data_IF_802336303225
#
_entry.id   IF_802336303225
#
_cell.length_a   1.000
_cell.length_b   1.000
_cell.length_c   1.000
_cell.angle_alpha   90.00
_cell.angle_beta   90.00
_cell.angle_gamma   90.00
#
_symmetry.space_group_name_H-M   'P 1'
#
loop_
_entity.id
_entity.type
_entity.pdbx_description
1 polymer ?
#
# COMPACT_ATOMS: atom_id res chain seq x y z
N UNK A 1 -11.51 -5.66 -15.61
CA UNK A 1 -12.15 -6.76 -14.69
C UNK A 1 -13.80 -6.26 -14.21
N UNK A 2 -13.38 -4.89 -13.16
CA UNK A 2 -14.77 -4.57 -12.57
C UNK A 2 -15.30 -3.82 -13.17
N UNK A 3 -14.80 -3.03 -13.88
CA UNK A 3 -15.14 -1.74 -14.97
C UNK A 3 -14.70 -1.15 -15.93
N UNK A 4 -15.22 -1.05 -17.59
CA UNK A 4 -14.88 -0.94 -18.69
C UNK A 4 -13.33 -0.50 -18.51
N UNK A 5 -12.47 -0.58 -18.97
CA UNK A 5 -10.97 0.41 -19.68
C UNK A 5 -11.25 1.17 -19.96
N UNK A 6 -12.54 1.76 -20.87
CA UNK A 6 -12.77 2.98 -21.33
C UNK A 6 -13.10 4.07 -20.32
N UNK A 7 -13.04 3.70 -19.22
CA UNK A 7 -13.39 4.51 -17.96
C UNK A 7 -12.39 5.02 -17.38
N UNK A 8 -10.95 4.33 -17.84
CA UNK A 8 -9.37 5.57 -17.53
C UNK A 8 -9.11 6.58 -17.87
N UNK A 9 -9.81 6.64 -19.05
CA UNK A 9 -10.02 8.27 -19.97
C UNK A 9 -10.28 8.93 -19.22
N UNK A 10 -11.55 8.64 -18.42
CA UNK A 10 -12.22 9.76 -17.36
C UNK A 10 -11.31 10.15 -15.85
N UNK A 11 -10.69 9.65 -15.70
CA UNK A 11 -9.68 9.80 -14.34
C UNK A 11 -9.37 11.18 -13.88
N UNK A 12 -10.15 11.55 -13.02
CA UNK A 12 -10.03 13.03 -12.18
C UNK A 12 -10.94 13.95 -13.25
N UNK A 13 -11.86 13.51 -13.98
CA UNK A 13 -12.47 14.64 -14.68
C UNK A 13 -14.00 14.71 -13.63
N UNK A 14 -14.64 15.78 -13.75
CA UNK A 14 -16.12 15.83 -12.91
C UNK A 14 -16.96 15.48 -13.40
N UNK A 15 -17.57 14.52 -12.54
CA UNK A 15 -18.68 13.46 -12.48
C UNK A 15 -18.35 11.88 -13.12
N UNK A 16 -16.71 11.80 -13.07
CA UNK A 16 -16.59 10.45 -13.16
C UNK A 16 -16.28 9.38 -12.01
N UNK A 17 -16.78 8.28 -11.84
CA UNK A 17 -16.31 7.39 -11.07
C UNK A 17 -14.83 7.32 -10.82
N UNK A 18 -13.77 7.85 -11.32
CA UNK A 18 -12.44 7.51 -10.69
C UNK A 18 -12.02 9.15 -10.28
N UNK A 19 -12.49 9.04 -9.07
CA UNK A 19 -11.83 10.28 -8.60
C UNK A 19 -10.10 10.36 -8.35
N UNK A 20 -9.46 11.64 -7.82
CA UNK A 20 -7.77 11.49 -7.91
C UNK A 20 -7.10 10.26 -6.41
N UNK A 21 -8.51 10.71 -5.45
CA UNK A 21 -8.68 9.88 -4.43
C UNK A 21 -9.74 8.48 -4.24
N UNK A 22 -9.32 7.56 -3.80
CA UNK A 22 -10.53 6.60 -3.90
C UNK A 22 -11.62 7.09 -2.64
N UNK A 23 -12.88 7.17 -3.23
CA UNK A 23 -13.84 7.53 -2.54
C UNK A 23 -14.85 5.62 -2.37
N UNK A 24 -15.23 5.48 -1.40
CA UNK A 24 -16.53 5.08 -1.02
C UNK A 24 -17.67 4.94 -1.73
N UNK A 25 -18.03 4.20 -2.82
CA UNK A 25 -19.37 4.49 -3.22
C UNK A 25 -19.21 5.24 -4.86
N UNK A 26 -17.86 5.53 -5.04
CA UNK A 26 -17.58 5.60 -6.81
C UNK A 26 -17.73 4.66 -7.59
N UNK A 27 -16.68 4.07 -6.85
CA UNK A 27 -16.96 1.54 -7.44
C UNK A 27 -17.38 1.11 -6.35
N UNK A 28 -17.91 0.13 -7.12
CA UNK A 28 -18.50 -1.35 -5.89
C UNK A 28 -17.69 -1.52 -5.28
N UNK A 29 -16.19 -1.61 -5.76
CA UNK A 29 -15.22 -2.15 -5.28
C UNK A 29 -14.14 -1.45 -4.40
N UNK A 30 -14.59 0.05 -4.24
CA UNK A 30 -13.64 0.45 -3.16
C UNK A 30 -14.40 0.61 -2.13
N UNK A 31 -13.91 0.10 -0.94
CA UNK A 31 -14.09 -0.60 0.67
C UNK A 31 -14.04 0.79 1.21
N UNK A 32 -13.15 2.00 1.17
CA UNK A 32 -12.94 2.88 1.81
C UNK A 32 -12.79 4.24 1.31
N UNK A 33 -12.99 5.15 1.40
CA UNK A 33 -12.69 6.44 0.98
C UNK A 33 -11.19 7.06 2.04
N UNK A 34 -10.26 7.03 0.85
CA UNK A 34 -8.47 7.78 1.12
C UNK A 34 -8.19 8.62 0.71
N UNK A 35 -6.91 8.91 0.86
CA UNK A 35 -6.42 10.27 0.99
C UNK A 35 -6.07 11.39 1.33
N UNK A 36 -6.33 11.23 2.87
CA UNK A 36 -5.45 11.69 4.33
C UNK A 36 -4.81 10.58 5.06
N UNK A 37 -3.29 10.89 4.78
CA UNK A 37 -2.47 9.92 5.09
C UNK A 37 -2.62 9.18 6.48
N UNK A 38 -2.04 7.64 6.53
CA UNK A 38 -2.71 7.38 7.81
C UNK A 38 -3.49 6.61 7.99
N UNK A 39 -5.04 7.23 7.77
CA UNK A 39 -6.09 6.95 8.00
C UNK A 39 -6.49 5.49 7.39
N UNK A 40 -6.21 5.04 6.92
CA UNK A 40 -6.70 3.56 5.58
C UNK A 40 -5.83 2.64 6.85
N UNK A 41 -4.96 3.29 7.73
CA UNK A 41 -4.79 1.94 8.89
C UNK A 41 -5.18 1.73 9.52
N UNK A 42 -5.74 2.98 10.31
CA UNK A 42 -6.99 2.85 11.20
C UNK A 42 -7.80 2.22 10.78
N UNK A 43 -8.34 2.23 9.75
CA UNK A 43 -9.68 1.73 9.29
C UNK A 43 -9.80 0.08 9.00
N UNK A 44 -8.31 -0.08 8.24
CA UNK A 44 -8.06 -1.48 8.48
C UNK A 44 -8.26 -2.63 9.84
N UNK A 45 -7.38 -1.62 10.58
CA UNK A 45 -7.70 -2.23 11.89
C UNK A 45 -9.11 -2.65 12.36
N UNK A 46 -9.84 -1.17 12.37
CA UNK A 46 -11.45 -1.52 12.62
C UNK A 46 -11.99 -2.82 11.93
N UNK A 47 -11.50 -2.80 10.20
CA UNK A 47 -12.25 -3.64 9.62
C UNK A 47 -11.45 -5.11 10.02
N UNK A 48 -10.81 -5.45 10.13
CA UNK A 48 -9.87 -6.65 10.39
C UNK A 48 -10.13 -7.08 12.47
N UNK A 49 -10.71 -6.26 12.89
CA UNK A 49 -11.48 -6.32 14.27
C UNK A 49 -12.79 -6.97 13.92
N UNK A 50 -13.63 -5.82 13.21
CA UNK A 50 -14.95 -6.55 13.12
C UNK A 50 -14.93 -7.81 12.66
N UNK A 51 -14.72 -8.09 11.36
CA UNK A 51 -14.42 -9.22 11.14
C UNK A 51 -14.14 -10.48 11.81
N UNK A 52 -13.02 -10.32 12.74
CA UNK A 52 -12.82 -11.17 13.84
C UNK A 52 -13.81 -11.54 14.65
N UNK A 53 -14.52 -10.39 15.18
CA UNK A 53 -15.48 -10.52 16.28
C UNK A 53 -17.00 -11.39 15.26
N UNK A 54 -16.89 -11.21 14.16
CA UNK A 54 -18.15 -11.82 13.44
C UNK A 54 -17.88 -13.48 13.02
N UNK A 55 -16.35 -13.94 12.41
CA UNK A 55 -16.18 -14.49 12.28
C UNK A 55 -15.47 -15.62 13.22
N UNK A 56 -15.00 -15.09 14.18
CA UNK A 56 -13.99 -15.60 15.30
C UNK A 56 -12.80 -15.59 15.29
N UNK A 57 -11.88 -16.22 15.86
CA UNK A 57 -10.47 -16.64 15.81
C UNK A 57 -10.04 -17.27 14.33
N UNK A 58 -8.85 -17.27 13.89
CA UNK A 58 -8.46 -17.67 12.86
C UNK A 58 -8.00 -19.31 12.70
N UNK A 59 -7.66 -19.42 13.63
CA UNK A 59 -7.82 -20.67 14.71
C UNK A 59 -9.28 -21.79 14.20
N UNK A 60 -9.94 -21.09 14.38
CA UNK A 60 -11.49 -21.74 14.95
C UNK A 60 -12.29 -21.59 13.37
N UNK A 61 -12.29 -20.83 12.66
CA UNK A 61 -12.71 -20.37 11.00
C UNK A 61 -12.06 -20.06 10.23
N UNK A 62 -12.41 -19.88 8.49
CA UNK A 62 -11.98 -19.04 7.87
C UNK A 62 -12.44 -17.71 7.72
N UNK A 63 -11.73 -17.15 9.15
CA UNK A 63 -12.25 -15.15 9.03
C UNK A 63 -11.49 -14.72 8.07
N UNK A 64 -12.37 -13.88 7.29
CA UNK A 64 -11.60 -12.59 5.96
C UNK A 64 -10.83 -12.10 6.65
N UNK A 65 -9.81 -11.84 5.75
CA UNK A 65 -8.17 -11.21 5.92
C UNK A 65 -9.14 -9.26 5.42
N UNK A 66 -7.51 -8.61 5.97
CA UNK A 66 -7.90 -7.35 5.94
C UNK A 66 -6.22 -6.81 4.99
N UNK A 67 -6.10 -6.34 4.11
CA UNK A 67 -4.60 -6.03 3.81
C UNK A 67 -4.90 -4.37 3.51
N UNK A 68 -3.83 -4.09 3.87
CA UNK A 68 -3.45 -2.48 3.54
C UNK A 68 -2.34 -2.22 3.32
N UNK A 69 -2.45 -1.27 2.57
CA UNK A 69 -0.65 -1.11 1.64
C UNK A 69 -0.49 0.48 2.77
N UNK A 70 0.93 0.53 2.66
CA UNK A 70 1.14 1.68 3.45
C UNK A 70 2.45 2.48 2.56
N UNK A 71 2.46 3.31 2.63
CA UNK A 71 4.30 4.48 2.21
C UNK A 71 5.41 4.93 3.53
N UNK A 72 6.07 4.81 2.94
CA UNK A 72 7.19 5.81 4.05
C UNK A 72 6.49 6.89 5.02
N UNK A 73 5.88 8.03 4.18
CA UNK A 73 5.39 9.08 4.00
C UNK A 73 4.01 8.98 4.96
N UNK A 74 3.08 7.81 5.00
CA UNK A 74 2.01 7.62 5.82
C UNK A 74 2.60 7.03 7.30
N UNK A 75 3.77 6.13 7.11
CA UNK A 75 4.58 5.72 8.69
C UNK A 75 4.73 6.89 9.59
N UNK A 76 5.11 7.98 9.13
CA UNK A 76 5.31 9.20 9.84
C UNK A 76 4.15 9.72 10.45
N UNK A 77 2.65 9.76 10.06
CA UNK A 77 1.47 9.54 10.72
C UNK A 77 1.46 9.39 12.18
N UNK A 78 0.80 10.16 13.49
CA UNK A 78 1.41 9.78 14.79
C UNK A 78 0.49 8.41 14.60
N UNK A 79 -1.47 8.62 14.11
CA UNK A 79 -2.10 7.65 14.24
C UNK A 79 -2.17 6.54 13.39
N UNK A 80 -1.05 6.32 12.72
CA UNK A 80 -0.33 4.64 12.46
C UNK A 80 0.52 4.22 13.55
N UNK A 81 1.11 5.01 14.71
CA UNK A 81 1.63 3.94 15.53
C UNK A 81 0.39 3.72 16.41
N UNK A 82 -0.68 4.44 17.09
CA UNK A 82 -1.95 4.27 17.31
C UNK A 82 -2.51 3.00 16.82
N UNK A 83 -2.53 2.84 15.82
CA UNK A 83 -3.35 1.58 15.01
C UNK A 83 -2.52 0.22 15.36
N UNK A 84 -1.23 0.14 15.56
CA UNK A 84 -0.21 -0.42 14.92
C UNK A 84 -0.66 -1.10 16.72
N UNK A 85 -0.30 0.09 17.80
CA UNK A 85 -0.20 -0.81 18.64
C UNK A 85 -1.92 -1.47 19.06
N UNK A 86 -2.75 -0.63 18.60
CA UNK A 86 -4.32 -1.90 19.08
C UNK A 86 -4.28 -2.82 18.51
N UNK A 87 -3.70 -2.75 16.97
CA UNK A 87 -3.79 -4.62 15.78
C UNK A 87 -2.86 -5.42 17.00
N UNK A 88 -1.99 -4.92 17.37
CA UNK A 88 -1.14 -5.82 18.61
C UNK A 88 -1.51 -6.04 19.63
N UNK A 89 -2.56 -5.26 20.18
CA UNK A 89 -3.17 -5.68 21.51
C UNK A 89 -4.34 -6.48 21.23
N UNK A 90 -4.92 -6.28 20.12
CA UNK A 90 -6.39 -6.87 19.28
C UNK A 90 -5.89 -8.69 18.96
N UNK A 91 -4.64 -8.97 18.73
CA UNK A 91 -4.15 -9.95 18.07
C UNK A 91 -4.30 -9.84 16.52
N UNK A 92 -4.39 -9.19 16.06
CA UNK A 92 -5.34 -9.12 14.65
C UNK A 92 -4.42 -10.13 13.22
N UNK A 93 -4.58 -11.28 13.66
CA UNK A 93 -4.28 -12.15 12.85
C UNK A 93 -4.68 -12.60 11.26
N UNK A 94 -5.69 -11.56 11.04
CA UNK A 94 -6.52 -11.32 9.81
C UNK A 94 -6.01 -9.88 9.34
N UNK A 95 -4.98 -9.17 9.74
CA UNK A 95 -4.43 -8.33 8.94
C UNK A 95 -3.22 -8.64 8.50
N UNK A 96 -2.84 -7.85 7.50
CA UNK A 96 -1.56 -8.09 6.90
C UNK A 96 -1.51 -6.62 6.54
N UNK A 97 -0.42 -5.61 6.87
CA UNK A 97 0.28 -4.15 6.49
C UNK A 97 0.92 -4.84 5.42
N UNK A 98 1.26 -3.68 4.23
CA UNK A 98 2.65 -4.07 3.32
C UNK A 98 2.88 -2.58 2.85
N UNK A 99 3.94 -2.18 3.82
CA UNK A 99 4.91 -0.97 3.46
C UNK A 99 5.54 -1.11 2.13
N UNK A 100 5.21 -0.24 1.49
CA UNK A 100 6.42 0.56 0.49
C UNK A 100 6.71 1.32 0.59
N UNK A 101 8.26 0.44 0.64
CA UNK A 101 9.32 1.30 1.15
C UNK A 101 10.20 1.61 0.21
N UNK A 102 9.91 2.60 -0.56
CA UNK A 102 10.77 3.39 -1.73
C UNK A 102 11.51 4.65 -1.28
N UNK A 103 11.53 4.89 0.26
CA UNK A 103 12.45 5.73 0.65
C UNK A 103 12.08 7.44 0.14
N UNK A 104 11.27 7.80 -0.57
CA UNK A 104 10.49 8.73 -1.26
C UNK A 104 9.01 9.76 -0.74
N UNK A 105 9.05 10.99 -0.45
CA UNK A 105 7.48 11.33 -0.17
C UNK A 105 7.93 12.51 -1.15
N UNK A 106 6.80 13.55 -1.31
CA UNK A 106 6.90 14.63 -1.89
C UNK A 106 7.85 15.78 -2.16
N UNK A 107 8.46 15.56 -3.15
CA UNK A 107 9.75 16.41 -3.72
C UNK A 107 11.09 16.09 -2.87
N UNK A 108 11.16 14.84 -1.96
CA UNK A 108 12.20 14.69 -1.04
C UNK A 108 12.20 13.49 -0.98
N UNK A 109 13.45 13.01 -0.52
CA UNK A 109 13.89 11.71 0.59
C UNK A 109 13.62 11.64 1.81
N UNK A 110 12.62 10.72 2.26
CA UNK A 110 12.57 10.42 3.58
C UNK A 110 13.42 10.95 4.39
N UNK A 111 14.83 10.45 4.37
CA UNK A 111 15.97 10.92 5.00
C UNK A 111 16.04 12.14 5.15
N UNK A 112 15.45 13.18 4.16
CA UNK A 112 15.61 14.41 4.34
C UNK A 112 15.14 15.37 5.30
N UNK A 113 13.88 14.86 5.41
CA UNK A 113 12.73 15.38 6.08
C UNK A 113 12.03 14.84 7.22
N UNK A 114 12.89 13.21 7.49
CA UNK A 114 12.20 13.05 8.99
C UNK A 114 13.60 11.49 8.80
N UNK A 115 12.96 11.03 10.21
CA UNK A 115 14.08 10.52 10.60
C UNK A 115 13.48 9.24 10.45
N UNK A 116 14.23 8.54 9.31
CA UNK A 116 13.72 7.54 8.82
C UNK A 116 14.15 6.11 9.66
N UNK A 117 15.56 6.44 9.95
CA UNK A 117 16.11 4.78 10.61
C UNK A 117 16.11 3.31 9.84
N UNK A 118 16.09 2.70 11.34
CA UNK A 118 15.81 1.30 10.84
C UNK A 118 14.19 0.94 11.32
N UNK A 119 13.65 0.94 10.17
CA UNK A 119 11.82 1.05 10.06
C UNK A 119 11.75 -0.23 9.99
N UNK A 120 12.03 -1.71 10.19
CA UNK A 120 12.20 -2.81 10.54
C UNK A 120 11.73 -2.73 12.17
N UNK A 121 13.30 -2.32 12.69
CA UNK A 121 13.55 -2.83 13.89
C UNK A 121 12.21 -2.35 14.72
N UNK A 122 11.82 -0.42 14.12
CA UNK A 122 10.57 0.06 14.79
C UNK A 122 9.33 -0.40 14.90
N UNK A 123 8.65 -1.23 13.64
CA UNK A 123 7.66 -2.32 13.49
C UNK A 123 7.76 -3.42 14.66
N UNK A 124 8.85 -3.71 14.45
CA UNK A 124 9.20 -5.14 15.37
C UNK A 124 9.17 -4.77 16.58
N UNK A 125 9.24 -3.48 17.19
CA UNK A 125 9.37 -2.97 18.58
C UNK A 125 8.24 -2.40 18.95
N UNK A 126 7.16 -2.34 18.30
CA UNK A 126 5.70 -1.81 18.41
C UNK A 126 4.61 -3.47 18.33
N UNK A 127 5.37 -4.09 18.03
CA UNK A 127 5.20 -5.88 18.53
C UNK A 127 4.85 -6.37 16.91
N UNK A 128 4.78 -5.82 15.96
CA UNK A 128 4.42 -6.54 14.80
C UNK A 128 5.20 -7.54 14.15
N UNK A 129 4.95 -8.94 13.66
CA UNK A 129 5.99 -9.50 12.74
C UNK A 129 6.11 -9.14 11.90
N UNK A 130 7.40 -9.04 11.40
CA UNK A 130 8.07 -8.28 10.41
C UNK A 130 8.74 -9.26 9.35
N UNK A 131 7.97 -9.04 7.57
CA UNK A 131 9.09 -10.03 6.73
C UNK A 131 9.45 -9.10 5.94
N UNK A 132 10.89 -8.57 6.09
CA UNK A 132 11.47 -7.66 5.04
C UNK A 132 12.01 -8.10 3.67
N UNK A 133 11.72 -7.72 3.36
CA UNK A 133 11.78 -8.21 1.06
C UNK A 133 12.14 -7.27 0.23
N UNK A 134 12.64 -8.37 -0.91
CA UNK A 134 12.96 -7.24 -2.31
C UNK A 134 11.30 -7.05 -3.09
N UNK A 135 10.73 -5.96 -2.63
CA UNK A 135 9.41 -5.66 -3.21
C UNK A 135 9.25 -5.52 -4.61
N UNK A 136 10.34 -5.08 -5.75
CA UNK A 136 10.15 -5.18 -7.19
C UNK A 136 10.14 -6.96 -7.64
N UNK A 137 10.51 -7.87 -6.48
CA UNK A 137 10.30 -9.21 -6.96
C UNK A 137 9.03 -9.80 -6.46
N UNK A 138 8.19 -9.64 -7.91
CA UNK A 138 6.99 -10.59 -7.65
C UNK A 138 6.71 -12.36 -6.82
N UNK A 139 7.93 -13.30 -7.02
CA UNK A 139 8.16 -14.28 -6.19
C UNK A 139 8.61 -13.57 -4.58
N UNK A 140 9.35 -12.76 -4.62
CA UNK A 140 9.13 -12.34 -2.83
C UNK A 140 8.08 -12.08 -2.69
N UNK A 141 7.14 -11.28 -3.13
CA UNK A 141 6.24 -10.65 -2.87
C UNK A 141 5.21 -11.96 -2.20
N UNK A 142 4.33 -12.71 -3.07
CA UNK A 142 4.35 -14.08 -3.29
C UNK A 142 4.62 -15.05 -1.87
N UNK A 143 5.69 -15.11 -2.11
CA UNK A 143 6.08 -15.91 -0.78
C UNK A 143 6.43 -15.03 0.47
N UNK A 144 6.44 -13.96 0.44
CA UNK A 144 5.39 -13.31 2.11
C UNK A 144 4.45 -13.52 2.37
N UNK A 145 3.75 -13.23 1.14
CA UNK A 145 2.29 -13.43 1.83
C UNK A 145 1.84 -14.75 2.24
N UNK A 146 1.96 -15.31 1.14
CA UNK A 146 1.83 -16.81 1.49
C UNK A 146 2.55 -16.96 3.76
N UNK A 147 4.01 -17.03 3.68
CA UNK A 147 4.16 -16.89 5.18
C UNK A 147 3.35 -16.01 6.03
N UNK A 148 3.58 -14.93 5.78
CA UNK A 148 2.04 -13.99 6.82
C UNK A 148 1.09 -14.59 6.83
N UNK A 149 0.65 -15.13 5.86
CA UNK A 149 -0.59 -16.12 6.21
C UNK A 149 -0.53 -17.51 7.47
N UNK A 150 0.34 -17.84 8.08
CA UNK A 150 0.82 -18.38 8.53
C UNK A 150 0.90 -18.10 10.09
N UNK A 151 1.44 -16.88 9.80
CA UNK A 151 1.46 -16.08 11.16
C UNK A 151 0.09 -16.40 12.27
N UNK A 152 0.01 -15.97 12.98
CA UNK A 152 -0.94 -16.01 14.39
C UNK A 152 -1.07 -15.11 15.48
N UNK A 153 -1.85 -15.15 15.95
CA UNK A 153 -1.81 -14.77 17.01
C UNK A 153 -1.36 -13.30 17.22
N UNK A 154 -1.13 -12.24 16.28
CA UNK A 154 -0.67 -11.01 15.95
C UNK A 154 -0.54 -10.60 14.19
N UNK A 155 -0.95 -8.91 13.83
CA UNK A 155 -1.00 -8.56 12.56
C UNK A 155 0.74 -8.99 12.02
N UNK A 156 0.82 -9.12 10.87
CA UNK A 156 1.78 -9.13 10.32
C UNK A 156 2.27 -7.34 9.10
N UNK A 157 3.33 -7.32 9.25
CA UNK A 157 4.04 -6.44 8.35
C UNK A 157 4.70 -6.72 7.66
N UNK A 158 3.97 -6.62 5.89
CA UNK A 158 5.65 -6.58 4.80
C UNK A 158 6.06 -5.50 4.56
N UNK A 159 7.31 -5.41 5.04
CA UNK A 159 8.18 -4.09 4.27
C UNK A 159 9.00 -4.35 3.17
N UNK A 160 8.29 -4.40 1.86
CA UNK A 160 8.61 -4.43 0.88
C UNK A 160 9.54 -3.15 0.07
N UNK A 161 10.60 -3.93 0.11
CA UNK A 161 11.89 -2.78 -0.39
C UNK A 161 11.80 -2.50 -2.28
N UNK A 162 11.40 -1.28 -2.36
CA UNK A 162 10.76 -0.56 -3.63
C UNK A 162 11.65 -0.14 -4.12
N UNK A 163 11.63 0.59 -5.69
CA UNK A 163 12.26 1.70 -6.40
C UNK A 163 11.09 2.24 -6.46
N UNK A 164 11.12 3.24 -6.15
CA UNK A 164 9.75 4.28 -6.86
C UNK A 164 9.95 4.87 -8.14
N UNK A 165 8.82 5.03 -9.06
CA UNK A 165 9.12 4.63 -10.57
C UNK A 165 9.97 3.47 -11.26
N UNK A 166 10.00 2.41 -10.92
CA UNK A 166 10.14 1.16 -10.97
C UNK A 166 9.78 0.87 -12.59
N UNK A 167 10.67 0.68 -13.60
CA UNK A 167 10.54 -0.08 -14.84
C UNK A 167 10.60 1.24 -15.79
N UNK A 168 10.90 2.65 -15.20
CA UNK A 168 11.42 3.72 -15.95
C UNK A 168 12.55 4.54 -15.89
N UNK A 169 12.96 4.58 -16.56
CA UNK A 169 14.72 4.49 -16.12
C UNK A 169 14.59 5.96 -15.74
N UNK A 170 14.21 7.08 -16.28
CA UNK A 170 13.87 8.66 -16.05
C UNK A 170 13.06 8.68 -14.75
N UNK A 171 12.08 8.21 -13.93
CA UNK A 171 11.47 8.30 -12.80
C UNK A 171 12.11 7.06 -12.03
N UNK A 172 12.94 6.30 -12.52
CA UNK A 172 13.62 5.46 -10.96
C UNK A 172 13.99 6.40 -10.08
N UNK A 173 13.91 6.66 -8.53
CA UNK A 173 14.28 6.82 -7.18
C UNK A 173 14.06 8.55 -7.63
N UNK A 174 13.48 8.93 -8.45
CA UNK A 174 13.35 10.15 -8.41
C UNK A 174 12.33 10.75 -7.83
N UNK A 175 11.75 11.68 -6.15
CA UNK A 175 10.79 12.50 -5.84
C UNK A 175 10.22 13.28 -6.62
N UNK A 176 10.99 13.54 -7.64
CA UNK A 176 9.95 15.10 -8.45
C UNK A 176 9.06 13.99 -9.53
N UNK A 177 9.00 12.89 -9.51
CA UNK A 177 7.97 11.82 -10.32
C UNK A 177 6.59 11.51 -9.26
N UNK A 178 6.76 12.24 -7.99
CA UNK A 178 5.86 11.50 -7.20
C UNK A 178 4.68 11.65 -7.34
N UNK A 179 4.29 13.60 -8.32
CA UNK A 179 2.76 13.39 -8.56
C UNK A 179 2.94 14.12 -9.94
N UNK A 180 4.00 14.73 -10.48
CA UNK A 180 3.78 15.34 -12.19
C UNK A 180 3.39 14.43 -13.47
N UNK A 181 2.87 14.60 -13.97
CA UNK A 181 2.16 14.51 -15.60
C UNK A 181 3.72 14.29 -16.40
N UNK A 182 4.16 13.03 -16.83
CA UNK A 182 4.83 13.00 -17.68
C UNK A 182 3.79 13.74 -19.34
N UNK A 183 4.93 14.49 -20.17
CA UNK A 183 4.59 15.02 -21.15
C UNK A 183 4.42 13.95 -22.23
N UNK A 184 3.89 14.31 -23.56
CA UNK A 184 3.65 13.17 -24.63
C UNK A 184 5.17 12.07 -24.72
N UNK A 185 6.38 13.13 -24.78
CA UNK A 185 7.22 12.45 -25.32
C UNK A 185 8.01 11.45 -24.63
N UNK A 186 7.87 12.22 -22.47
CA UNK A 186 7.97 11.04 -21.70
C UNK A 186 7.52 9.54 -21.43
N UNK A 187 5.84 9.94 -22.07
CA UNK A 187 4.92 9.11 -22.08
C UNK A 187 5.52 7.94 -22.91
N UNK A 188 5.74 8.24 -24.66
CA UNK A 188 6.02 7.25 -25.10
C UNK A 188 7.45 7.01 -25.32
N UNK A 189 8.15 7.27 -24.36
CA UNK A 189 9.70 6.61 -23.77
C UNK A 189 9.60 5.48 -22.72
N UNK A 190 8.56 6.12 -22.10
CA UNK A 190 7.89 5.24 -20.92
C UNK A 190 7.56 4.06 -21.18
N UNK A 191 6.31 4.26 -21.99
CA UNK A 191 5.69 2.57 -22.86
C UNK A 191 7.00 2.00 -23.43
N UNK A 192 7.94 2.53 -24.24
CA UNK A 192 8.89 1.72 -24.61
C UNK A 192 9.81 0.97 -23.77
N UNK A 193 9.87 1.68 -22.66
CA UNK A 193 10.89 0.87 -21.46
C UNK A 193 10.13 -0.29 -21.14
N UNK A 194 8.35 -0.06 -20.66
CA UNK A 194 7.70 -0.67 -20.22
C UNK A 194 7.41 -2.22 -21.41
N UNK A 195 7.95 -1.95 -22.47
CA UNK A 195 7.46 -2.87 -23.63
C UNK A 195 6.15 -2.98 -24.44
N UNK A 196 5.54 -1.78 -24.14
CA UNK A 196 4.46 -1.25 -24.55
C UNK A 196 4.47 -1.12 -25.44
N UNK A 197 3.78 -1.09 -26.80
CA UNK A 197 3.63 -0.76 -27.69
C UNK A 197 2.45 0.47 -28.23
N UNK A 198 2.26 1.65 -28.83
CA UNK A 198 1.75 3.01 -28.39
C UNK A 198 0.20 2.28 -29.07
N UNK A 199 -0.40 1.15 -29.35
CA UNK A 199 -1.64 0.84 -29.69
C UNK A 199 -2.94 0.50 -28.79
N UNK A 200 -2.46 0.85 -27.66
CA UNK A 200 -3.63 0.61 -26.52
C UNK A 200 -3.75 1.64 -25.78
N UNK A 201 -3.19 2.58 -26.13
CA UNK A 201 -3.68 3.86 -25.07
C UNK A 201 -4.99 4.80 -25.26
#
# INVERSE_FOLDING_TARGET
GNFPRSELKTFMQAGSRLPGHPERGSLPEVEVSAGPLGQGVSVAVGMALALKIQYGQRSQKATPRVYCVLSDGEIQEGQVWEAFNTAVRRQLDNLIFILDRNRIQIENYVAQVATYGEVAGRLEAFGLHVLEIEGNRTDKIMEAITQAKEVMGGPVMIVANTVGGKGVSFMENDPSWHDKVPSQDELTKALKELGENNEQV
#
